data_IF_929883022276
#
_entry.id   IF_929883022276
#
_cell.length_a   1.000
_cell.length_b   1.000
_cell.length_c   1.000
_cell.angle_alpha   90.00
_cell.angle_beta   90.00
_cell.angle_gamma   90.00
#
_symmetry.space_group_name_H-M   'P 1'
#
loop_
_entity.id
_entity.type
_entity.pdbx_description
1 polymer ?
#
# COMPACT_ATOMS: atom_id res chain seq x y z
N UNK A 1 -12.69 5.12 -22.26
CA UNK A 1 -12.38 3.99 -23.67
C UNK A 1 -10.94 4.42 -23.65
N UNK A 2 -10.61 5.99 -24.50
CA UNK A 2 -9.09 6.58 -24.71
C UNK A 2 -8.15 5.97 -23.56
N UNK A 3 -8.56 5.86 -22.67
CA UNK A 3 -7.70 5.54 -21.15
C UNK A 3 -7.02 4.29 -21.25
N UNK A 4 -7.91 3.55 -21.41
CA UNK A 4 -7.76 2.17 -21.32
C UNK A 4 -7.55 0.89 -22.46
N UNK A 5 -8.20 2.07 -23.51
CA UNK A 5 -8.41 1.31 -25.13
C UNK A 5 -6.92 1.48 -25.61
N UNK A 6 -6.35 0.50 -26.45
CA UNK A 6 -5.32 0.76 -27.28
C UNK A 6 -6.32 1.04 -28.97
N UNK A 7 -5.47 1.40 -30.03
CA UNK A 7 -6.03 2.24 -30.85
C UNK A 7 -6.99 0.64 -31.94
N UNK A 8 -6.91 -0.61 -31.53
CA UNK A 8 -7.00 -1.92 -31.65
C UNK A 8 -7.76 -2.71 -30.75
N UNK A 9 -8.29 -2.47 -29.84
CA UNK A 9 -9.17 -3.54 -28.66
C UNK A 9 -9.22 -2.80 -27.76
N UNK A 10 -10.32 -3.04 -26.74
CA UNK A 10 -11.10 -2.85 -25.59
C UNK A 10 -10.30 -3.83 -24.76
N UNK A 11 -9.28 -4.80 -25.10
CA UNK A 11 -8.87 -5.70 -23.93
C UNK A 11 -8.39 -5.72 -22.74
N UNK A 12 -7.26 -4.62 -23.16
CA UNK A 12 -7.02 -4.03 -21.59
C UNK A 12 -7.56 -3.59 -20.49
N UNK A 13 -8.97 -2.68 -20.95
CA UNK A 13 -10.01 -2.09 -20.44
C UNK A 13 -11.33 -3.82 -19.73
N UNK A 14 -11.38 -4.24 -20.97
CA UNK A 14 -11.89 -5.72 -20.63
C UNK A 14 -11.26 -6.36 -19.34
N UNK A 15 -10.29 -6.78 -19.39
CA UNK A 15 -9.13 -7.74 -18.14
C UNK A 15 -9.11 -6.25 -16.77
N UNK A 16 -9.34 -5.39 -17.18
CA UNK A 16 -9.09 -4.37 -15.51
C UNK A 16 -10.50 -4.77 -15.03
N UNK A 17 -11.77 -4.57 -15.70
CA UNK A 17 -13.08 -4.62 -15.84
C UNK A 17 -13.11 -6.18 -14.80
N UNK A 18 -12.53 -7.22 -15.47
CA UNK A 18 -12.52 -8.37 -14.73
C UNK A 18 -11.68 -8.15 -13.81
N UNK A 19 -10.93 -7.80 -13.92
CA UNK A 19 -10.02 -8.20 -12.42
C UNK A 19 -10.74 -7.24 -11.03
N UNK A 20 -11.00 -5.96 -11.25
CA UNK A 20 -11.95 -5.30 -10.81
C UNK A 20 -13.29 -6.34 -10.14
N UNK A 21 -14.07 -6.78 -11.00
CA UNK A 21 -14.92 -7.91 -10.23
C UNK A 21 -14.96 -8.90 -9.64
N UNK A 22 -13.67 -9.53 -10.02
CA UNK A 22 -12.97 -10.70 -9.37
C UNK A 22 -12.32 -10.19 -7.49
N UNK A 23 -11.89 -8.55 -7.71
CA UNK A 23 -11.54 -8.45 -6.66
C UNK A 23 -12.85 -7.59 -5.78
N UNK A 24 -13.80 -7.34 -6.35
CA UNK A 24 -15.05 -7.07 -5.48
C UNK A 24 -15.62 -8.34 -4.67
N UNK A 25 -15.45 -9.05 -5.64
CA UNK A 25 -16.34 -10.46 -5.09
C UNK A 25 -15.68 -10.83 -4.12
N UNK A 26 -14.62 -10.75 -3.78
CA UNK A 26 -13.78 -10.97 -2.47
C UNK A 26 -14.49 -10.57 -0.77
N UNK A 27 -14.88 -9.34 -1.55
CA UNK A 27 -15.86 -8.38 -0.39
C UNK A 27 -16.79 -8.97 -0.28
N UNK A 28 -17.39 -8.89 1.35
CA UNK A 28 -18.79 -9.09 1.73
C UNK A 28 -19.76 -8.73 0.89
N UNK A 29 -19.49 -7.08 1.00
CA UNK A 29 -20.47 -6.01 -0.43
C UNK A 29 -20.10 -5.79 -0.98
N UNK A 30 -19.41 -6.85 -2.59
CA UNK A 30 -19.08 -6.63 -3.34
C UNK A 30 -19.43 -4.54 -4.21
N UNK A 31 -21.14 -3.94 -4.32
CA UNK A 31 -21.34 -3.47 -4.87
C UNK A 31 -20.80 -1.87 -3.89
N UNK A 32 -21.38 -1.89 -2.46
CA UNK A 32 -20.79 -0.81 -1.72
C UNK A 32 -19.47 -0.58 -1.73
N UNK A 33 -18.37 -1.77 -2.15
CA UNK A 33 -16.76 -1.31 -2.10
C UNK A 33 -16.58 -0.84 -3.52
N UNK A 34 -17.54 -0.89 -4.52
CA UNK A 34 -17.17 -0.29 -5.72
C UNK A 34 -17.28 0.89 -5.56
N UNK A 35 -18.21 1.37 -4.99
CA UNK A 35 -18.86 2.59 -4.72
C UNK A 35 -18.21 3.41 -4.20
N UNK A 36 -17.38 2.93 -2.84
CA UNK A 36 -16.64 3.34 -1.96
C UNK A 36 -15.46 3.70 -2.41
N UNK A 37 -14.90 2.54 -3.39
CA UNK A 37 -13.86 3.10 -4.10
C UNK A 37 -13.68 4.47 -4.93
N UNK A 38 -14.89 4.54 -5.54
CA UNK A 38 -15.27 5.72 -6.60
C UNK A 38 -15.50 7.03 -6.10
N UNK A 39 -16.05 6.58 -4.86
CA UNK A 39 -16.00 8.01 -3.87
C UNK A 39 -14.69 8.59 -2.82
N UNK A 40 -13.47 7.49 -3.24
CA UNK A 40 -12.55 8.04 -2.35
C UNK A 40 -11.61 9.14 -4.14
N UNK A 41 -11.74 9.33 -4.72
CA UNK A 41 -11.40 10.20 -5.83
C UNK A 41 -12.37 11.26 -5.45
N UNK A 42 -13.10 11.44 -5.02
CA UNK A 42 -14.17 12.98 -4.12
C UNK A 42 -13.61 13.55 -3.21
N UNK A 43 -12.35 14.43 -4.13
CA UNK A 43 -11.55 15.07 -2.86
C UNK A 43 -11.95 16.65 -2.86
N UNK A 44 -12.48 17.30 -2.33
CA UNK A 44 -12.99 18.45 -1.70
C UNK A 44 -11.35 19.59 -2.42
N UNK A 45 -12.40 20.62 -2.75
CA UNK A 45 -10.81 21.77 -3.43
C UNK A 45 -10.05 22.17 -2.27
N UNK A 46 -10.01 22.10 -0.96
CA UNK A 46 -9.57 22.46 -0.09
C UNK A 46 -9.06 21.63 0.52
N UNK A 47 -9.38 20.30 0.25
CA UNK A 47 -8.62 18.62 1.04
C UNK A 47 -7.26 18.88 1.25
N UNK A 48 -6.89 17.97 2.71
CA UNK A 48 -5.08 18.09 2.15
C UNK A 48 -4.89 16.69 1.66
N UNK A 49 -3.76 16.31 1.82
CA UNK A 49 -4.15 14.33 2.20
C UNK A 49 -4.04 13.65 2.93
N UNK A 50 -3.65 14.59 4.40
CA UNK A 50 -3.69 14.00 5.89
C UNK A 50 -5.44 13.86 5.88
N UNK A 51 -6.42 14.18 5.05
CA UNK A 51 -7.78 14.09 5.48
C UNK A 51 -8.31 12.40 4.52
N UNK A 52 -7.36 12.29 3.91
CA UNK A 52 -7.46 10.81 3.02
C UNK A 52 -7.45 9.50 4.35
N UNK A 53 -8.33 9.29 3.84
CA UNK A 53 -8.59 7.07 4.31
C UNK A 53 -7.47 7.13 4.42
N UNK A 54 -6.65 6.61 2.96
CA UNK A 54 -5.56 6.04 3.11
C UNK A 54 -4.07 6.51 3.68
N UNK A 55 -4.42 8.00 4.26
CA UNK A 55 -2.90 8.99 4.07
C UNK A 55 -1.99 8.49 5.44
N UNK A 56 -3.23 8.08 6.15
CA UNK A 56 -2.37 7.32 7.67
C UNK A 56 -1.88 5.81 7.36
N UNK A 57 -2.30 4.89 7.24
CA UNK A 57 -1.61 3.49 6.64
C UNK A 57 -0.44 3.82 5.65
N UNK A 58 -0.78 4.65 4.90
CA UNK A 58 0.83 5.43 3.91
C UNK A 58 2.13 5.98 4.77
N UNK A 59 1.38 6.50 5.48
CA UNK A 59 2.95 6.93 6.37
C UNK A 59 3.39 6.28 7.62
N UNK A 60 2.57 5.19 7.88
CA UNK A 60 3.02 3.98 9.09
C UNK A 60 3.81 3.27 8.22
N UNK A 61 3.39 3.24 6.78
CA UNK A 61 4.44 2.04 6.01
C UNK A 61 5.51 2.72 5.89
N UNK A 62 5.45 3.74 5.68
CA UNK A 62 6.59 4.57 5.39
C UNK A 62 7.58 4.80 6.32
N UNK A 63 6.84 5.09 7.50
CA UNK A 63 7.73 5.25 8.84
C UNK A 63 8.68 4.08 9.21
N UNK A 64 7.46 2.82 9.12
CA UNK A 64 8.48 1.64 9.03
C UNK A 64 9.77 1.54 8.63
N UNK A 65 9.35 1.54 7.40
CA UNK A 65 11.08 1.60 6.63
C UNK A 65 11.89 2.43 7.04
N UNK A 66 11.69 4.10 7.23
CA UNK A 66 12.53 4.35 7.78
C UNK A 66 13.14 4.03 9.03
N UNK A 67 12.19 3.78 10.01
CA UNK A 67 12.75 3.74 11.46
C UNK A 67 13.73 2.17 11.31
N UNK A 68 13.26 1.09 10.49
CA UNK A 68 14.36 -0.03 9.80
C UNK A 68 15.96 0.89 9.72
N UNK A 69 15.81 1.49 8.77
CA UNK A 69 17.21 2.18 8.06
C UNK A 69 17.72 2.71 9.23
N UNK A 70 17.17 3.52 10.05
CA UNK A 70 17.88 3.99 11.29
C UNK A 70 18.14 3.26 12.30
N UNK A 71 17.83 1.71 12.45
CA UNK A 71 17.98 0.97 13.47
C UNK A 71 19.50 0.51 12.89
N UNK A 72 19.53 -0.18 11.06
CA UNK A 72 21.10 -0.42 10.49
C UNK A 72 21.86 0.40 10.24
N UNK A 73 21.56 1.58 10.39
CA UNK A 73 22.87 3.11 10.51
C UNK A 73 23.20 3.01 12.21
N UNK A 74 22.22 3.10 12.86
CA UNK A 74 22.52 2.69 14.39
C UNK A 74 23.49 1.50 14.57
N UNK A 75 23.54 0.42 13.87
CA UNK A 75 24.60 -1.00 13.98
C UNK A 75 26.02 -0.15 13.17
N UNK A 76 25.88 0.77 11.49
CA UNK A 76 26.78 0.68 11.11
C UNK A 76 27.91 2.19 12.01
N UNK A 77 27.16 2.83 12.40
CA UNK A 77 28.07 3.71 13.16
C UNK A 77 27.98 3.27 14.38
N UNK A 78 27.74 2.27 15.43
CA UNK A 78 28.45 1.25 16.19
C UNK A 78 29.92 1.38 15.89
N UNK A 79 29.44 0.10 14.46
CA UNK A 79 31.33 -0.31 14.11
C UNK A 79 31.96 0.95 13.67
N UNK A 80 31.92 2.12 13.00
CA UNK A 80 32.63 2.84 12.48
C UNK A 80 33.41 3.71 14.05
N UNK A 81 32.99 3.95 15.04
CA UNK A 81 32.78 4.42 15.97
C UNK A 81 33.65 3.62 17.18
N UNK A 82 34.24 2.85 16.82
CA UNK A 82 35.03 1.74 17.26
C UNK A 82 36.69 1.61 16.57
N UNK A 83 36.52 2.40 15.58
CA UNK A 83 37.89 2.42 14.77
C UNK A 83 38.59 3.95 14.32
N UNK A 84 39.65 4.84 14.94
CA UNK A 84 40.05 5.94 13.99
C UNK A 84 39.96 5.98 13.03
N UNK A 85 40.25 5.34 12.08
CA UNK A 85 40.50 5.02 10.46
C UNK A 85 38.75 5.34 9.63
N UNK A 86 37.78 4.95 10.81
CA UNK A 86 36.63 5.66 10.17
C UNK A 86 35.92 6.75 10.14
N UNK A 87 36.90 7.21 11.26
CA UNK A 87 36.30 8.75 11.72
C UNK A 87 35.70 10.05 10.55
N UNK A 88 36.49 9.72 9.09
CA UNK A 88 36.41 10.90 8.15
C UNK A 88 34.88 10.37 7.50
N UNK A 89 34.57 8.91 7.70
CA UNK A 89 33.29 8.44 7.33
C UNK A 89 32.12 8.36 8.71
N UNK A 90 32.14 8.46 9.83
CA UNK A 90 31.27 8.66 10.82
C UNK A 90 30.44 10.01 10.89
N UNK A 91 30.97 11.55 10.35
CA UNK A 91 30.42 12.27 10.09
C UNK A 91 29.32 12.39 9.43
N UNK A 92 29.19 11.76 8.24
CA UNK A 92 28.57 11.38 7.05
C UNK A 92 27.81 10.65 7.29
N UNK A 93 27.81 9.86 7.57
CA UNK A 93 26.83 8.25 8.30
C UNK A 93 26.14 8.91 9.69
N UNK A 94 26.63 9.95 10.24
CA UNK A 94 25.69 10.63 11.68
C UNK A 94 24.91 11.58 10.85
N UNK A 95 25.20 12.27 9.84
CA UNK A 95 24.16 13.20 9.05
C UNK A 95 23.25 12.56 8.31
N UNK A 96 23.42 11.62 7.53
CA UNK A 96 22.36 11.01 6.63
C UNK A 96 21.34 10.08 8.05
N UNK A 97 21.58 9.28 8.88
CA UNK A 97 21.28 9.03 9.66
C UNK A 97 20.22 9.89 10.52
N UNK A 98 20.89 11.58 11.22
CA UNK A 98 20.19 12.81 11.53
C UNK A 98 18.80 12.82 10.53
N UNK A 99 19.00 12.68 8.93
CA UNK A 99 18.00 13.05 8.14
C UNK A 99 16.95 11.88 8.30
N UNK A 100 17.33 10.68 8.01
CA UNK A 100 16.31 9.56 8.01
C UNK A 100 15.46 10.28 9.78
N UNK A 101 16.19 10.00 10.98
CA UNK A 101 15.11 10.65 12.31
C UNK A 101 14.10 11.56 12.08
N UNK A 102 14.41 12.58 11.28
CA UNK A 102 13.68 13.81 10.90
C UNK A 102 12.69 13.40 9.99
N UNK A 103 12.97 12.48 9.37
CA UNK A 103 11.38 12.43 8.25
C UNK A 103 10.67 10.86 9.26
N UNK A 104 11.71 10.28 10.11
CA UNK A 104 10.55 9.32 11.00
C UNK A 104 9.67 10.49 12.26
N UNK A 105 9.93 11.38 12.58
CA UNK A 105 9.91 12.53 13.36
C UNK A 105 8.61 13.38 12.84
N UNK A 106 8.29 13.24 11.69
CA UNK A 106 7.06 13.99 10.53
C UNK A 106 6.11 13.42 11.06
N UNK A 107 4.56 14.65 11.11
CA UNK A 107 3.36 14.34 11.39
C UNK A 107 2.56 14.45 10.51
N UNK A 108 2.89 15.25 9.81
CA UNK A 108 1.88 15.44 8.89
C UNK A 108 2.80 14.78 6.90
N UNK A 109 1.52 14.65 6.06
CA UNK A 109 1.99 14.14 5.13
C UNK A 109 3.47 15.32 4.43
N UNK A 110 2.48 16.54 4.34
CA UNK A 110 4.17 17.46 3.83
C UNK A 110 4.73 17.86 4.49
N UNK A 111 5.06 17.32 5.98
CA UNK A 111 6.18 17.39 6.41
C UNK A 111 7.62 16.12 6.15
N UNK A 112 6.00 14.84 5.76
CA UNK A 112 7.27 13.61 5.41
C UNK A 112 7.31 13.82 4.21
N UNK A 113 6.90 13.77 3.13
CA UNK A 113 7.42 14.45 1.80
C UNK A 113 8.46 15.10 1.81
N UNK A 114 8.43 16.54 2.47
CA UNK A 114 9.66 17.29 2.15
C UNK A 114 11.03 16.90 2.95
N UNK A 115 10.91 15.97 4.15
CA UNK A 115 11.84 15.63 4.64
C UNK A 115 12.55 14.11 3.88
N UNK A 116 11.70 13.35 3.55
CA UNK A 116 12.34 12.08 2.44
C UNK A 116 12.49 12.47 0.90
N UNK A 117 12.23 13.73 0.77
CA UNK A 117 12.67 14.07 -0.80
C UNK A 117 14.11 14.70 -0.87
N UNK A 118 13.81 15.26 0.53
CA UNK A 118 15.38 15.96 1.07
C UNK A 118 16.93 15.05 1.24
N UNK A 119 16.21 13.72 1.57
CA UNK A 119 17.21 13.08 1.92
C UNK A 119 18.55 12.60 0.77
N UNK A 120 19.69 12.69 1.62
CA UNK A 120 20.42 12.70 0.18
C UNK A 120 21.36 11.35 0.17
N UNK A 121 22.51 10.75 -0.48
CA UNK A 121 23.77 9.68 -0.21
C UNK A 121 24.52 10.89 -0.80
N UNK A 122 25.26 11.87 -1.05
CA UNK A 122 26.50 12.28 -1.20
C UNK A 122 28.16 11.29 -0.98
N UNK A 123 28.55 11.20 -2.21
CA UNK A 123 29.61 10.54 -2.50
C UNK A 123 30.49 10.07 -1.22
N UNK A 124 30.59 8.82 -0.72
CA UNK A 124 32.09 8.66 0.47
C UNK A 124 32.80 9.35 0.28
N UNK A 125 33.50 9.58 1.79
CA UNK A 125 34.82 10.27 1.76
C UNK A 125 35.60 8.86 1.41
N UNK A 126 36.99 8.87 0.79
CA UNK A 126 37.88 7.82 0.37
C UNK A 126 38.62 7.89 2.11
N UNK A 127 38.78 6.72 2.15
CA UNK A 127 39.67 6.13 3.44
C UNK A 127 40.73 5.71 3.17
N UNK A 128 41.65 5.73 3.77
CA UNK A 128 43.47 5.59 3.75
C UNK A 128 43.82 5.08 4.61
N UNK A 129 44.56 3.91 3.94
CA UNK A 129 45.45 2.59 4.66
C UNK A 129 45.00 2.00 5.71
N UNK A 130 43.66 1.28 5.30
CA UNK A 130 42.79 0.37 6.08
C UNK A 130 43.41 -0.78 6.10
N UNK A 131 43.63 -1.90 7.13
CA UNK A 131 43.53 -3.01 7.38
C UNK A 131 42.87 -4.27 6.51
N UNK A 132 43.29 -5.45 6.31
CA UNK A 132 42.25 -5.77 5.75
C UNK A 132 41.19 -6.58 6.60
N UNK A 133 40.88 -6.39 7.46
CA UNK A 133 39.79 -6.30 8.79
C UNK A 133 38.72 -5.12 8.46
N UNK A 134 40.08 -4.17 8.63
CA UNK A 134 38.92 -2.65 8.79
C UNK A 134 38.29 -2.63 7.18
N UNK A 135 38.54 -3.37 5.95
CA UNK A 135 38.61 -3.40 4.47
C UNK A 135 37.19 -4.23 4.75
N UNK A 136 37.05 -5.30 5.34
CA UNK A 136 35.69 -6.00 5.56
C UNK A 136 34.44 -5.60 6.14
N UNK A 137 35.05 -4.73 7.21
CA UNK A 137 33.96 -3.97 7.95
C UNK A 137 33.74 -2.91 7.44
N UNK A 138 34.31 -1.97 6.35
CA UNK A 138 34.09 -1.17 5.65
C UNK A 138 32.63 -1.44 4.54
N UNK A 139 33.63 -2.61 3.70
CA UNK A 139 32.59 -2.87 2.44
C UNK A 139 30.83 -3.58 3.36
N UNK A 140 30.86 -3.94 4.59
CA UNK A 140 29.44 -4.25 5.36
C UNK A 140 28.70 -3.09 5.06
N UNK A 141 29.54 -2.27 6.31
CA UNK A 141 29.07 -0.42 6.07
C UNK A 141 28.21 -0.03 5.14
N UNK A 142 29.26 0.21 4.15
CA UNK A 142 28.97 0.66 2.31
C UNK A 142 27.78 0.09 1.82
N UNK A 143 27.66 -1.69 2.28
CA UNK A 143 26.88 -2.48 1.70
C UNK A 143 25.08 -1.80 1.83
N UNK A 144 25.33 -1.79 4.16
CA UNK A 144 23.94 -1.38 4.61
C UNK A 144 23.65 -0.05 3.90
N UNK A 145 24.48 1.22 3.57
CA UNK A 145 24.07 2.57 3.02
C UNK A 145 23.75 2.25 1.49
N UNK A 146 24.21 1.37 1.00
CA UNK A 146 23.53 0.98 -0.35
C UNK A 146 22.18 0.34 -0.08
N UNK A 147 21.82 -0.65 0.77
CA UNK A 147 20.53 -1.32 1.24
C UNK A 147 19.23 0.28 1.55
N UNK A 148 19.83 1.04 2.27
CA UNK A 148 19.20 2.35 2.83
C UNK A 148 18.98 3.13 1.70
N UNK A 149 19.64 3.47 1.08
CA UNK A 149 19.91 4.64 -0.25
C UNK A 149 18.93 3.77 -1.33
N UNK A 150 18.84 2.53 -1.53
CA UNK A 150 17.75 1.96 -2.29
C UNK A 150 16.10 1.95 -1.79
N UNK A 151 16.56 1.59 -0.52
CA UNK A 151 15.15 2.05 -0.04
C UNK A 151 14.27 3.56 -0.42
N UNK A 152 15.31 4.62 0.16
CA UNK A 152 15.02 6.04 -0.02
C UNK A 152 14.87 6.24 -1.36
N UNK A 153 15.67 6.38 -2.74
CA UNK A 153 15.74 6.44 -4.00
C UNK A 153 15.20 5.88 -5.14
N UNK A 154 15.08 4.40 -4.23
CA UNK A 154 14.53 3.66 -5.41
C UNK A 154 12.61 2.91 -4.89
N UNK A 155 12.71 3.40 -3.76
CA UNK A 155 11.14 3.08 -3.51
C UNK A 155 10.54 3.74 -2.81
N UNK A 156 10.71 5.00 -1.52
CA UNK A 156 10.21 5.86 -1.15
C UNK A 156 10.34 7.13 -2.02
N UNK A 157 11.21 7.64 -2.35
CA UNK A 157 11.26 8.64 -3.56
C UNK A 157 10.26 8.75 -4.55
N UNK A 158 10.22 7.70 -5.27
CA UNK A 158 9.79 7.42 -6.99
C UNK A 158 8.30 6.83 -6.84
N UNK A 159 8.53 6.11 -6.01
CA UNK A 159 6.83 5.18 -5.15
C UNK A 159 5.45 6.79 -4.39
N UNK A 160 6.26 6.88 -3.42
CA UNK A 160 5.56 8.07 -2.26
C UNK A 160 5.47 9.08 -2.77
N UNK A 161 6.87 9.84 -2.81
CA UNK A 161 6.74 10.98 -2.93
C UNK A 161 7.38 11.44 -4.57
N UNK A 162 6.84 10.93 -4.97
CA UNK A 162 6.91 11.51 -6.74
C UNK A 162 6.72 12.61 -6.96
N UNK A 163 5.35 12.81 -6.52
CA UNK A 163 4.68 14.31 -6.79
C UNK A 163 4.63 15.01 -5.84
N UNK A 164 3.87 16.63 -5.89
CA UNK A 164 3.79 17.34 -4.75
C UNK A 164 2.39 16.70 -3.91
N UNK A 165 2.27 17.27 -3.15
CA UNK A 165 0.55 16.78 -1.51
C UNK A 165 -0.23 18.02 -2.98
N UNK A 166 -0.31 18.76 -3.63
CA UNK A 166 -1.08 19.46 -4.41
C UNK A 166 -1.61 18.23 -5.83
N UNK A 167 -0.14 17.98 -6.37
CA UNK A 167 -0.05 17.54 -7.59
C UNK A 167 -0.68 16.07 -7.55
N UNK A 168 -0.70 15.33 -6.19
CA UNK A 168 -1.49 14.18 -5.84
C UNK A 168 -3.17 14.22 -6.00
N UNK A 169 -3.40 15.35 -4.99
CA UNK A 169 -4.84 15.52 -4.87
C UNK A 169 -5.20 16.10 -6.16
N UNK A 170 -4.74 16.61 -6.96
CA UNK A 170 -5.54 17.16 -8.50
C UNK A 170 -5.24 15.91 -9.46
N UNK A 171 -4.68 15.07 -9.42
CA UNK A 171 -4.31 14.24 -10.43
C UNK A 171 -5.62 13.08 -9.33
N UNK A 172 -6.24 12.73 -8.28
CA UNK A 172 -7.09 12.36 -7.96
C UNK A 172 -8.55 12.63 -8.46
N UNK A 173 -8.48 14.20 -8.27
CA UNK A 173 -9.35 15.02 -8.96
C UNK A 173 -9.46 14.75 -10.51
N UNK A 174 -8.82 14.99 -11.13
CA UNK A 174 -8.59 14.45 -12.75
C UNK A 174 -8.98 13.09 -12.98
N UNK A 175 -8.59 12.11 -11.87
CA UNK A 175 -9.01 10.56 -12.30
C UNK A 175 -10.35 10.10 -11.82
N UNK A 176 -11.02 10.93 -11.22
CA UNK A 176 -12.93 10.88 -10.29
C UNK A 176 -13.56 10.33 -11.76
N UNK A 177 -13.87 11.10 -13.19
CA UNK A 177 -14.65 10.35 -13.62
C UNK A 177 -14.08 9.04 -14.37
N UNK A 178 -13.13 9.06 -14.80
CA UNK A 178 -12.63 7.98 -15.18
C UNK A 178 -12.76 7.17 -13.87
N UNK A 179 -12.90 6.71 -12.89
CA UNK A 179 -12.71 6.08 -11.62
C UNK A 179 -14.18 5.64 -11.67
N UNK A 180 -15.45 6.29 -11.73
CA UNK A 180 -16.66 6.29 -11.74
C UNK A 180 -17.12 5.62 -12.54
N UNK A 181 -16.89 5.91 -14.47
CA UNK A 181 -17.19 5.43 -15.22
C UNK A 181 -16.35 3.57 -15.17
N UNK A 182 -15.19 3.48 -14.76
CA UNK A 182 -15.10 2.12 -14.42
C UNK A 182 -15.81 1.16 -13.79
N UNK A 183 -15.85 2.10 -12.26
CA UNK A 183 -17.27 1.20 -11.53
C UNK A 183 -18.19 0.92 -12.39
N UNK A 184 -18.92 1.85 -13.11
CA UNK A 184 -20.18 1.63 -13.29
C UNK A 184 -20.31 0.60 -14.35
N UNK A 185 -19.28 0.72 -15.45
CA UNK A 185 -18.69 -0.67 -15.94
C UNK A 185 -18.76 -1.87 -15.40
N UNK A 186 -17.65 -1.68 -14.49
CA UNK A 186 -17.84 -2.81 -13.22
C UNK A 186 -19.34 -3.79 -13.08
N UNK A 187 -20.17 -2.97 -12.56
CA UNK A 187 -21.78 -3.09 -11.64
C UNK A 187 -22.24 -3.35 -13.58
N UNK A 188 -22.02 -3.00 -14.49
CA UNK A 188 -22.93 -3.41 -15.10
C UNK A 188 -22.11 -4.73 -15.99
N UNK A 189 -20.62 -5.48 -15.81
CA UNK A 189 -20.67 -6.41 -16.17
C UNK A 189 -21.02 -7.51 -15.15
N UNK A 190 -20.78 -7.13 -14.12
CA UNK A 190 -21.74 -7.92 -12.84
C UNK A 190 -22.85 -8.54 -13.15
N UNK A 191 -23.97 -7.66 -13.34
CA UNK A 191 -24.85 -7.70 -13.67
C UNK A 191 -25.54 -8.01 -14.81
N UNK A 192 -24.59 -8.44 -15.58
CA UNK A 192 -24.67 -9.04 -16.95
C UNK A 192 -24.48 -10.82 -17.31
N UNK A 193 -23.49 -10.62 -16.22
CA UNK A 193 -22.63 -12.18 -16.16
C UNK A 193 -24.03 -12.72 -15.11
N UNK A 194 -23.79 -12.32 -13.80
CA UNK A 194 -25.26 -12.82 -12.96
C UNK A 194 -26.29 -13.16 -13.68
N UNK A 195 -26.76 -12.39 -14.82
CA UNK A 195 -28.09 -13.21 -15.33
C UNK A 195 -27.54 -13.94 -16.45
N UNK A 196 -26.44 -13.97 -17.30
CA UNK A 196 -26.10 -15.14 -18.29
C UNK A 196 -25.87 -16.60 -17.53
N UNK A 197 -25.51 -16.11 -16.23
CA UNK A 197 -25.17 -17.34 -15.22
C UNK A 197 -26.58 -18.09 -14.99
N UNK A 198 -27.80 -17.16 -14.15
CA UNK A 198 -28.68 -17.82 -13.94
C UNK A 198 -30.04 -18.43 -14.96
N UNK A 199 -29.35 -17.49 -16.06
CA UNK A 199 -29.89 -18.18 -17.69
C UNK A 199 -29.22 -19.92 -17.91
N UNK A 200 -28.49 -20.09 -18.02
CA UNK A 200 -27.35 -21.51 -17.98
C UNK A 200 -27.77 -22.14 -16.94
N UNK A 201 -28.07 -21.83 -15.83
CA UNK A 201 -27.95 -22.18 -14.52
C UNK A 201 -26.76 -22.84 -13.97
N UNK A 202 -26.15 -22.29 -13.96
CA UNK A 202 -24.76 -21.89 -13.28
C UNK A 202 -24.15 -21.00 -12.39
N UNK A 203 -23.29 -21.58 -11.17
CA UNK A 203 -22.27 -21.04 -9.72
C UNK A 203 -21.09 -21.25 -10.03
N UNK A 204 -20.46 -20.09 -9.59
CA UNK A 204 -19.06 -20.07 -9.80
C UNK A 204 -18.82 -20.33 -7.96
N UNK A 205 -17.55 -20.67 -7.64
CA UNK A 205 -17.11 -20.95 -6.34
C UNK A 205 -17.53 -19.22 -5.29
N UNK A 206 -17.24 -18.42 -5.47
CA UNK A 206 -17.68 -17.42 -5.38
C UNK A 206 -19.45 -16.41 -5.20
N UNK A 207 -20.08 -17.10 -5.79
CA UNK A 207 -21.41 -17.06 -5.50
C UNK A 207 -21.78 -18.01 -4.83
N UNK A 208 -21.01 -19.80 -4.24
CA UNK A 208 -21.21 -20.41 -3.14
C UNK A 208 -20.99 -19.36 -2.03
N UNK A 209 -19.70 -18.69 -2.40
CA UNK A 209 -19.17 -17.59 -0.34
C UNK A 209 -20.22 -16.72 -0.49
N UNK A 210 -21.02 -16.11 -1.38
CA UNK A 210 -21.96 -14.91 -1.42
C UNK A 210 -23.31 -15.66 -1.07
N UNK A 211 -23.63 -16.68 -1.20
CA UNK A 211 -24.59 -17.23 -0.52
C UNK A 211 -24.82 -17.71 0.55
N UNK A 212 -23.47 -18.52 0.87
CA UNK A 212 -23.17 -18.18 2.61
C UNK A 212 -23.51 -17.12 3.44
N UNK A 213 -23.09 -16.01 2.88
CA UNK A 213 -23.08 -14.95 3.46
C UNK A 213 -24.22 -14.13 3.81
N UNK A 214 -25.12 -14.46 2.54
CA UNK A 214 -26.71 -14.34 2.62
C UNK A 214 -27.65 -15.46 3.75
N UNK A 215 -26.91 -16.64 4.43
CA UNK A 215 -27.13 -17.38 4.91
C UNK A 215 -26.24 -16.48 6.52
N UNK A 216 -25.61 -16.11 6.42
CA UNK A 216 -25.01 -15.89 7.51
C UNK A 216 -25.14 -14.32 8.53
N UNK A 217 -25.68 -13.49 7.25
CA UNK A 217 -26.07 -12.12 7.45
C UNK A 217 -27.94 -12.24 7.84
N UNK A 218 -28.12 -11.26 8.86
CA UNK A 218 -29.70 -11.22 8.95
C UNK A 218 -29.88 -10.10 8.02
N UNK A 219 -31.19 -9.87 7.60
CA UNK A 219 -31.81 -8.98 6.43
C UNK A 219 -31.77 -7.33 6.54
N UNK A 220 -31.20 -7.26 7.91
CA UNK A 220 -30.91 -5.52 8.31
C UNK A 220 -29.44 -5.11 8.16
N UNK A 221 -28.67 -6.35 8.04
CA UNK A 221 -27.16 -6.38 7.77
C UNK A 221 -26.68 -5.22 7.13
N UNK A 222 -25.97 -4.34 7.25
CA UNK A 222 -24.86 -3.16 6.42
C UNK A 222 -23.48 -3.69 6.30
N UNK A 223 -22.86 -2.90 5.52
CA UNK A 223 -21.44 -3.30 5.32
C UNK A 223 -20.53 -2.13 6.35
N UNK A 224 -22.03 -1.46 7.24
CA UNK A 224 -21.33 -0.28 8.76
C UNK A 224 -21.60 -1.44 9.66
N UNK A 225 -22.80 -1.94 9.68
CA UNK A 225 -23.07 -2.83 10.93
C UNK A 225 -23.50 -4.06 10.38
N UNK A 226 -22.46 -5.19 10.36
CA UNK A 226 -22.95 -6.33 9.94
C UNK A 226 -23.69 -7.20 11.35
N UNK A 227 -25.09 -7.37 10.78
CA UNK A 227 -25.85 -7.91 12.24
C UNK A 227 -25.75 -9.52 11.35
N UNK A 228 -25.09 -10.68 12.61
CA UNK A 228 -25.40 -12.38 12.32
C UNK A 228 -26.70 -12.70 12.30
N UNK A 229 -26.66 -13.86 11.58
CA UNK A 229 -28.57 -13.90 11.34
C UNK A 229 -28.36 -15.03 12.35
N UNK A 230 -29.81 -15.68 12.36
CA UNK A 230 -30.58 -16.44 13.61
C UNK A 230 -29.66 -17.90 13.15
N UNK A 231 -29.49 -18.45 12.00
CA UNK A 231 -28.34 -19.17 11.55
C UNK A 231 -26.90 -19.11 12.00
N UNK A 232 -26.43 -18.13 11.75
CA UNK A 232 -24.89 -17.38 12.31
C UNK A 232 -24.85 -17.58 13.72
N UNK A 233 -25.74 -17.56 14.88
CA UNK A 233 -25.82 -17.49 16.36
C UNK A 233 -25.89 -18.74 16.67
N UNK A 234 -26.80 -19.74 15.63
CA UNK A 234 -27.09 -21.17 16.18
C UNK A 234 -25.55 -21.95 15.56
N UNK A 235 -24.33 -21.40 14.45
CA UNK A 235 -23.74 -22.16 14.24
C UNK A 235 -22.44 -21.47 15.55
N UNK A 236 -22.09 -20.07 16.46
CA UNK A 236 -21.48 -19.45 17.07
C UNK A 236 -21.18 -20.52 18.02
N UNK A 237 -22.98 -20.85 18.39
CA UNK A 237 -22.95 -21.74 19.98
C UNK A 237 -22.75 -22.87 19.59
N UNK A 238 -22.93 -24.02 18.55
CA UNK A 238 -22.28 -24.92 18.13
C UNK A 238 -20.63 -25.18 18.51
N UNK A 239 -19.89 -24.52 17.81
CA UNK A 239 -18.31 -24.36 17.35
C UNK A 239 -17.76 -23.66 18.99
N UNK A 240 -16.76 -24.01 19.62
CA UNK A 240 -16.12 -23.36 20.53
C UNK A 240 -14.53 -22.71 19.86
N UNK A 241 -13.95 -23.45 18.91
CA UNK A 241 -13.43 -22.41 18.43
C UNK A 241 -13.19 -23.19 16.25
N UNK A 242 -12.22 -21.64 15.98
CA UNK A 242 -12.49 -22.28 14.59
C UNK A 242 -11.05 -21.89 14.14
N UNK A 243 -10.60 -23.01 13.25
CA UNK A 243 -8.85 -23.00 12.96
C UNK A 243 -8.97 -22.87 11.34
N UNK A 244 -8.57 -22.06 10.82
CA UNK A 244 -8.29 -21.95 9.44
C UNK A 244 -6.59 -22.29 9.14
N UNK A 245 -6.41 -23.41 8.17
CA UNK A 245 -5.36 -23.65 7.49
C UNK A 245 -5.20 -23.15 6.36
N UNK A 246 -3.92 -23.04 5.82
CA UNK A 246 -3.93 -22.57 4.19
C UNK A 246 -4.20 -20.85 4.59
N UNK A 247 -4.43 -19.98 5.48
CA UNK A 247 -4.98 -18.85 5.71
C UNK A 247 -4.75 -17.80 4.27
N UNK A 248 -3.35 -17.86 3.48
CA UNK A 248 -3.23 -17.20 2.66
C UNK A 248 -3.50 -17.57 1.35
N UNK A 249 -4.56 -19.06 1.07
CA UNK A 249 -5.18 -19.35 0.32
C UNK A 249 -6.72 -18.93 0.28
N UNK A 250 -7.30 -18.04 1.49
CA UNK A 250 -8.34 -17.61 1.49
C UNK A 250 -8.69 -16.37 0.74
N UNK A 251 -9.50 -16.20 0.36
CA UNK A 251 -9.80 -14.56 -0.57
C UNK A 251 -10.59 -13.54 0.37
#
# INVERSE_FOLDING_TARGET
ADMFGSDRGDDVLMDTVSRMYTYARSMAWPEHWLKAAAQAYDVAPDAVIDDMVWAEPVKDAVRRILEEDVRRYEGVLYHLRQREAFAPACDQFTAEQAALRQAVQAQSWNDLSRFVRAIDFPRLKGLRKLSDEDKAVWERCKKVRDDVKKDITKTLQPVYFSATPEEWLDGMRTMKPVMAGLVTLTLDFAKAYGAAKKEKGWIDFSDLEHFCLQILLAPDASPEHPVPSAAAEELRSQYEEVFIDEYQDTN
#
